data_IF_168977348312
#
_entry.id   IF_168977348312
#
_cell.length_a   1.000
_cell.length_b   1.000
_cell.length_c   1.000
_cell.angle_alpha   90.00
_cell.angle_beta   90.00
_cell.angle_gamma   90.00
#
_symmetry.space_group_name_H-M   'P 1'
#
loop_
_entity.id
_entity.type
_entity.pdbx_description
1 polymer ?
#
# COMPACT_ATOMS: atom_id res chain seq x y z
N UNK A 1 18.35 5.98 12.25
CA UNK A 1 17.47 6.54 11.18
C UNK A 1 16.32 5.89 11.89
N UNK A 2 15.27 6.00 11.70
CA UNK A 2 14.12 5.60 11.70
C UNK A 2 13.99 5.12 10.33
N UNK A 3 13.09 3.62 10.57
CA UNK A 3 13.06 2.88 9.28
C UNK A 3 11.89 2.67 8.93
N UNK A 4 11.15 2.65 7.47
CA UNK A 4 9.88 2.57 7.05
C UNK A 4 9.52 0.80 7.80
N UNK A 5 8.19 0.77 8.06
CA UNK A 5 7.67 -0.60 8.10
C UNK A 5 7.72 -1.30 6.60
N UNK A 6 6.94 -2.39 6.17
CA UNK A 6 6.63 -2.59 4.89
C UNK A 6 5.53 -2.27 4.86
N UNK A 7 4.95 -1.45 3.83
CA UNK A 7 3.85 -0.89 3.32
C UNK A 7 3.95 -1.24 1.54
N UNK A 8 2.73 -0.68 0.97
CA UNK A 8 2.53 -0.30 -0.25
C UNK A 8 1.28 0.85 -0.42
N UNK A 9 1.32 2.24 -1.49
CA UNK A 9 0.92 3.11 -1.27
C UNK A 9 0.32 3.27 -2.95
N UNK A 10 -1.14 3.18 -2.80
CA UNK A 10 -1.57 4.34 -4.16
C UNK A 10 -1.45 5.55 -4.21
N UNK A 11 -1.26 6.20 -5.18
CA UNK A 11 -0.42 7.14 -5.20
C UNK A 11 -1.31 7.87 -6.83
N UNK A 12 -2.13 9.44 -6.24
CA UNK A 12 -2.44 9.86 -7.69
C UNK A 12 -2.50 11.30 -7.41
N UNK A 13 -1.93 11.54 -8.78
CA UNK A 13 -1.70 13.09 -8.87
C UNK A 13 -0.37 13.77 -7.73
N UNK A 14 0.42 12.74 -7.09
CA UNK A 14 1.01 13.74 -6.05
C UNK A 14 0.48 13.13 -4.69
N UNK A 15 -0.68 13.20 -4.69
CA UNK A 15 -1.63 12.73 -3.10
C UNK A 15 -1.70 10.98 -3.26
N UNK A 16 -1.65 10.75 -2.03
CA UNK A 16 -1.75 9.29 -1.34
C UNK A 16 -3.27 9.18 -0.97
N UNK A 17 -3.76 7.93 -1.85
CA UNK A 17 -5.24 7.61 -1.81
C UNK A 17 -5.63 6.73 -0.76
N UNK A 18 -4.36 5.58 -0.89
CA UNK A 18 -4.28 4.50 0.18
C UNK A 18 -3.06 4.23 0.41
N UNK A 19 -3.11 4.42 1.82
CA UNK A 19 -1.58 3.47 2.55
C UNK A 19 -1.66 2.28 3.04
N UNK A 20 -1.49 1.29 3.08
CA UNK A 20 -1.38 -0.21 3.32
C UNK A 20 0.11 -0.52 4.53
N UNK A 21 -0.14 -0.42 5.62
CA UNK A 21 1.12 -0.99 6.51
C UNK A 21 0.60 -2.15 6.68
N UNK A 22 1.74 -2.85 7.07
CA UNK A 22 2.09 -3.89 7.55
C UNK A 22 1.93 -4.48 8.63
N UNK A 23 1.44 -5.22 9.90
CA UNK A 23 2.10 -5.49 11.14
C UNK A 23 3.55 -6.11 11.08
N UNK A 24 3.69 -5.76 11.99
CA UNK A 24 5.50 -6.65 12.31
C UNK A 24 4.94 -8.49 11.85
N UNK A 25 6.59 -8.18 10.52
CA UNK A 25 6.32 -9.91 10.73
C UNK A 25 5.05 -10.09 9.51
N UNK A 26 4.15 -9.37 9.27
CA UNK A 26 3.43 -9.90 8.43
C UNK A 26 3.56 -9.48 7.04
N UNK A 27 2.58 -9.96 6.23
CA UNK A 27 2.68 -9.55 4.62
C UNK A 27 1.44 -9.96 3.83
N UNK A 28 0.34 -9.59 4.29
CA UNK A 28 -0.90 -9.83 4.02
C UNK A 28 -1.49 -8.43 3.01
N UNK A 29 -1.22 -7.44 3.24
CA UNK A 29 -1.81 -6.49 2.61
C UNK A 29 -1.08 -5.02 1.74
N UNK A 30 0.24 -5.70 1.48
CA UNK A 30 1.31 -4.79 1.18
C UNK A 30 1.26 -5.38 -0.35
N UNK A 31 1.23 -6.84 -1.01
CA UNK A 31 1.17 -7.73 -1.74
C UNK A 31 0.84 -7.03 -3.18
N UNK A 32 0.79 -7.08 -4.11
CA UNK A 32 0.42 -6.77 -5.24
C UNK A 32 -1.06 -6.58 -6.24
N UNK A 33 -1.77 -7.95 -6.21
CA UNK A 33 -3.08 -8.35 -5.85
C UNK A 33 -3.71 -7.49 -5.16
N UNK A 34 -3.15 -7.27 -4.04
CA UNK A 34 -4.61 -5.92 -2.99
C UNK A 34 -4.24 -4.63 -3.59
N UNK A 35 -2.91 -4.42 -4.28
CA UNK A 35 -2.54 -3.06 -4.78
C UNK A 35 -3.46 -2.62 -5.98
N UNK A 36 -3.22 -4.37 -7.09
CA UNK A 36 -4.10 -3.70 -8.37
C UNK A 36 -5.32 -3.94 -7.83
N UNK A 37 -6.12 -4.37 -7.01
CA UNK A 37 -7.51 -4.35 -6.99
C UNK A 37 -7.40 -3.08 -6.34
N UNK A 38 -7.03 -2.17 -5.79
CA UNK A 38 -7.50 -0.70 -5.24
C UNK A 38 -7.21 0.00 -6.87
N UNK A 39 -6.15 -0.02 -7.70
CA UNK A 39 -6.16 0.55 -8.88
C UNK A 39 -7.20 0.59 -10.08
N UNK A 40 -7.72 -1.03 -9.62
CA UNK A 40 -9.17 -1.00 -10.55
C UNK A 40 -10.33 -0.32 -9.66
N UNK A 41 -10.22 -0.65 -8.43
CA UNK A 41 -11.40 0.01 -8.09
C UNK A 41 -12.05 1.59 -7.95
N UNK A 42 -10.89 2.15 -8.55
CA UNK A 42 -10.34 3.74 -8.45
C UNK A 42 -10.37 4.44 -10.08
N UNK A 43 -10.58 3.26 -11.11
CA UNK A 43 -10.87 3.74 -12.44
C UNK A 43 -12.35 3.68 -12.75
#
# INVERSE_FOLDING_TARGET
GLRSNRYSMLVKNGKIETLNVEAPGKFEVSDAATLLKQAESTA
#
